data_IF_624600533616
#
_entry.id   IF_624600533616
#
_cell.length_a   1.000
_cell.length_b   1.000
_cell.length_c   1.000
_cell.angle_alpha   90.00
_cell.angle_beta   90.00
_cell.angle_gamma   90.00
#
_symmetry.space_group_name_H-M   'P 1'
#
loop_
_entity.id
_entity.type
_entity.pdbx_description
1 polymer ?
#
# COMPACT_ATOMS: atom_id res chain seq x y z
N UNK A 1 -34.44 -31.89 60.82
CA UNK A 1 -33.00 -31.19 61.15
C UNK A 1 -31.88 -32.05 60.18
N UNK A 2 -31.12 -30.91 59.41
CA UNK A 2 -29.51 -31.23 58.74
C UNK A 2 -30.37 -30.90 57.34
N UNK A 3 -30.73 -29.80 56.38
CA UNK A 3 -29.30 -28.82 55.97
C UNK A 3 -28.64 -29.77 54.99
N UNK A 4 -28.56 -28.82 54.18
CA UNK A 4 -27.14 -29.29 53.04
C UNK A 4 -27.70 -29.79 51.55
N UNK A 5 -27.68 -29.51 50.20
CA UNK A 5 -27.61 -28.17 49.42
C UNK A 5 -27.08 -28.31 48.48
N UNK A 6 -27.51 -27.88 47.20
CA UNK A 6 -27.78 -27.83 46.19
C UNK A 6 -26.03 -27.77 45.41
N UNK A 7 -26.15 -28.55 44.26
CA UNK A 7 -24.90 -28.15 43.11
C UNK A 7 -26.10 -28.79 41.77
N UNK A 8 -26.57 -27.79 41.26
CA UNK A 8 -26.49 -27.41 39.86
C UNK A 8 -25.26 -27.35 38.79
N UNK A 9 -24.76 -28.34 38.55
CA UNK A 9 -23.42 -27.73 37.34
C UNK A 9 -23.97 -27.40 36.10
N UNK A 10 -23.93 -26.24 36.16
CA UNK A 10 -24.14 -25.48 34.34
C UNK A 10 -22.18 -25.88 33.79
N UNK A 11 -22.82 -26.42 33.04
CA UNK A 11 -21.57 -26.35 31.92
C UNK A 11 -21.70 -25.67 31.14
N UNK A 12 -21.14 -24.60 31.58
CA UNK A 12 -20.84 -23.02 30.32
C UNK A 12 -19.44 -23.11 29.18
N UNK A 13 -19.94 -23.85 28.28
CA UNK A 13 -19.32 -23.71 27.51
C UNK A 13 -18.21 -21.83 27.07
N UNK A 14 -17.10 -22.75 27.64
CA UNK A 14 -15.76 -21.35 27.65
C UNK A 14 -15.77 -21.47 25.68
N UNK A 15 -16.85 -20.11 25.54
CA UNK A 15 -16.44 -19.40 23.92
C UNK A 15 -15.04 -18.83 24.68
N UNK A 16 -13.77 -19.20 24.07
CA UNK A 16 -12.63 -18.13 24.08
C UNK A 16 -12.75 -16.84 22.94
N UNK A 17 -13.55 -16.15 23.59
CA UNK A 17 -13.69 -14.85 22.72
C UNK A 17 -12.15 -14.55 22.92
N UNK A 18 -11.46 -14.03 21.45
CA UNK A 18 -10.53 -13.76 21.42
C UNK A 18 -10.99 -12.07 21.82
N UNK A 19 -9.31 -11.47 22.48
CA UNK A 19 -10.10 -9.78 22.10
C UNK A 19 -10.02 -9.66 20.52
N UNK A 20 -11.09 -9.26 20.00
CA UNK A 20 -11.33 -8.45 18.92
C UNK A 20 -10.88 -6.96 19.86
N UNK A 21 -9.61 -6.58 18.74
CA UNK A 21 -9.14 -5.62 19.23
C UNK A 21 -9.56 -3.90 19.10
N UNK A 22 -10.32 -3.45 18.67
CA UNK A 22 -10.94 -2.54 18.47
C UNK A 22 -9.88 -1.33 19.17
N UNK A 23 -9.10 -1.03 18.02
CA UNK A 23 -8.32 0.44 18.66
C UNK A 23 -8.46 1.11 17.76
N UNK A 24 -9.94 1.95 18.48
CA UNK A 24 -10.54 2.93 17.98
C UNK A 24 -9.60 4.10 19.04
N UNK A 25 -8.48 4.13 18.40
CA UNK A 25 -7.80 5.83 18.83
C UNK A 25 -7.84 6.10 17.18
N UNK A 26 -7.59 7.58 17.28
CA UNK A 26 -7.88 8.23 15.48
C UNK A 26 -6.53 8.32 15.31
N UNK A 27 -6.11 6.99 14.56
CA UNK A 27 -4.78 6.84 13.64
C UNK A 27 -4.51 7.75 12.80
N UNK A 28 -3.67 9.13 12.78
CA UNK A 28 -3.15 9.93 12.07
C UNK A 28 -2.84 8.97 10.79
N UNK A 29 -3.18 9.45 9.44
CA UNK A 29 -3.69 8.92 8.42
C UNK A 29 -1.95 9.02 8.20
N UNK A 30 -1.36 7.69 7.43
CA UNK A 30 -0.13 7.52 6.41
C UNK A 30 -0.26 6.31 5.44
N UNK A 31 0.05 7.18 4.48
CA UNK A 31 0.07 6.31 3.01
C UNK A 31 1.42 6.09 2.83
N UNK A 32 1.42 5.22 1.91
CA UNK A 32 2.56 4.79 1.17
C UNK A 32 2.20 4.72 -0.07
N UNK A 33 2.79 5.45 -0.80
CA UNK A 33 2.30 5.27 -2.87
C UNK A 33 3.62 4.69 -3.39
N UNK A 34 3.11 3.37 -4.27
CA UNK A 34 3.69 2.47 -4.56
C UNK A 34 4.22 3.23 -6.37
N UNK A 35 5.32 3.95 -6.35
CA UNK A 35 6.15 4.61 -7.46
C UNK A 35 6.50 4.01 -8.68
N UNK A 36 5.84 3.57 -9.83
CA UNK A 36 6.31 3.38 -10.85
C UNK A 36 7.45 4.68 -11.68
N UNK A 37 8.83 4.55 -11.95
CA UNK A 37 9.70 5.42 -13.20
C UNK A 37 10.27 4.73 -14.04
N UNK A 38 10.49 5.64 -14.82
CA UNK A 38 10.96 5.16 -16.01
C UNK A 38 11.82 6.03 -17.09
N UNK A 39 12.90 6.24 -17.43
CA UNK A 39 14.25 7.33 -17.69
C UNK A 39 14.81 8.15 -16.72
N UNK A 40 14.66 7.84 -15.81
CA UNK A 40 15.38 8.73 -14.40
C UNK A 40 14.16 9.76 -13.82
N UNK A 41 13.06 9.63 -14.08
CA UNK A 41 11.87 10.00 -13.96
C UNK A 41 10.76 9.50 -13.45
N UNK A 42 9.97 9.76 -12.67
CA UNK A 42 8.65 9.08 -11.83
C UNK A 42 7.50 9.09 -12.92
N UNK A 43 6.29 8.19 -13.20
CA UNK A 43 5.34 8.25 -13.98
C UNK A 43 4.19 9.27 -13.41
N UNK A 44 3.69 10.30 -14.68
CA UNK A 44 2.66 10.44 -14.32
C UNK A 44 1.44 10.25 -13.60
N UNK A 45 1.23 8.79 -13.61
CA UNK A 45 0.41 7.65 -13.18
C UNK A 45 0.44 7.68 -11.49
N UNK A 46 2.15 7.69 -11.02
CA UNK A 46 2.38 7.86 -9.58
C UNK A 46 1.85 9.16 -8.72
N UNK A 47 2.19 10.07 -9.93
CA UNK A 47 1.84 11.58 -9.21
C UNK A 47 0.27 11.53 -9.30
N UNK A 48 -0.52 11.10 -9.99
CA UNK A 48 -1.92 11.02 -9.49
C UNK A 48 -2.40 9.97 -8.26
N UNK A 49 -1.43 8.85 -8.19
CA UNK A 49 -1.87 8.31 -6.74
C UNK A 49 -1.49 9.14 -5.56
N UNK A 50 -0.32 10.28 -5.64
CA UNK A 50 0.23 10.93 -5.01
C UNK A 50 -1.59 12.09 -4.47
N UNK A 51 -2.36 12.22 -5.42
CA UNK A 51 -2.99 13.36 -5.76
C UNK A 51 -4.49 12.86 -4.85
N UNK A 52 -4.17 11.64 -5.12
CA UNK A 52 -5.25 10.18 -4.40
C UNK A 52 -5.33 10.21 -2.75
N UNK A 53 -3.77 10.25 -2.65
CA UNK A 53 -3.58 9.92 -1.39
C UNK A 53 -3.88 11.30 -0.48
N UNK A 54 -3.33 12.40 -0.73
CA UNK A 54 -3.41 13.81 -0.66
C UNK A 54 -5.44 13.68 -0.41
N UNK A 55 -6.38 13.52 -1.40
CA UNK A 55 -7.81 13.54 -0.85
C UNK A 55 -8.25 12.57 0.35
N UNK A 56 -7.63 11.89 1.06
CA UNK A 56 -7.70 10.83 2.09
C UNK A 56 -7.96 11.80 3.26
N UNK A 57 -6.82 13.17 3.22
CA UNK A 57 -7.27 13.73 4.74
C UNK A 57 -5.95 15.01 4.26
N UNK A 58 -6.10 16.01 4.98
CA UNK A 58 -5.36 17.09 5.28
C UNK A 58 -4.08 16.88 6.01
N UNK A 59 -4.27 16.29 7.15
CA UNK A 59 -3.35 15.56 7.53
C UNK A 59 -2.26 14.36 7.35
N UNK A 60 -2.87 14.05 6.35
CA UNK A 60 -2.49 12.73 5.84
C UNK A 60 -0.93 12.75 5.11
N UNK A 61 0.13 12.26 6.60
CA UNK A 61 1.38 11.82 6.06
C UNK A 61 2.02 10.67 4.93
N UNK A 62 2.48 11.07 3.64
CA UNK A 62 2.53 10.33 2.37
C UNK A 62 4.03 10.63 2.34
N UNK A 63 4.20 8.92 1.89
CA UNK A 63 5.76 8.13 1.58
C UNK A 63 5.49 7.70 -0.03
N UNK A 64 6.47 7.74 -0.88
CA UNK A 64 6.87 7.13 -1.67
C UNK A 64 7.54 6.20 -1.76
N UNK A 65 7.25 5.17 -2.12
CA UNK A 65 7.87 3.77 -2.67
C UNK A 65 8.58 3.72 -4.10
N UNK A 66 9.72 3.92 -4.16
CA UNK A 66 10.75 3.36 -5.09
C UNK A 66 11.55 2.51 -5.58
N UNK A 67 11.65 1.32 -6.46
CA UNK A 67 12.55 0.35 -6.39
C UNK A 67 13.17 -0.06 -7.92
N UNK A 68 14.55 -0.09 -7.74
CA UNK A 68 14.98 -0.39 -9.02
C UNK A 68 16.69 -0.35 -8.75
N UNK A 69 17.49 -0.19 -9.86
CA UNK A 69 18.27 -0.31 -9.68
C UNK A 69 19.71 0.93 -10.76
N UNK A 70 20.44 1.29 -9.97
CA UNK A 70 21.46 2.10 -10.97
C UNK A 70 21.12 3.74 -10.65
N UNK A 71 21.67 4.70 -11.62
CA UNK A 71 21.63 5.48 -11.17
C UNK A 71 20.69 6.40 -11.88
N UNK A 72 19.78 6.11 -12.58
CA UNK A 72 18.41 6.34 -12.76
C UNK A 72 17.58 6.07 -12.23
N UNK A 73 17.53 5.66 -10.88
CA UNK A 73 16.43 5.07 -9.03
C UNK A 73 16.95 6.82 -8.88
N UNK A 74 18.21 6.79 -8.71
CA UNK A 74 18.59 8.55 -7.77
C UNK A 74 18.26 9.23 -8.35
N UNK A 75 18.23 9.55 -9.62
CA UNK A 75 17.21 10.79 -10.55
C UNK A 75 15.72 10.28 -10.32
N UNK A 76 15.33 9.22 -10.46
CA UNK A 76 13.71 9.14 -10.37
C UNK A 76 13.38 9.74 -8.72
N UNK A 77 14.33 9.42 -7.51
CA UNK A 77 14.15 9.81 -6.13
C UNK A 77 14.06 11.07 -5.95
N UNK A 78 15.13 11.57 -6.70
CA UNK A 78 15.27 13.03 -6.44
C UNK A 78 14.18 13.86 -7.40
N UNK A 79 14.16 13.37 -8.64
CA UNK A 79 12.54 14.44 -9.33
C UNK A 79 11.39 13.63 -8.03
N UNK A 80 10.65 12.44 -7.93
CA UNK A 80 9.89 12.29 -6.81
C UNK A 80 10.26 13.35 -5.91
N UNK A 81 11.19 13.48 -4.89
CA UNK A 81 10.86 14.47 -3.75
C UNK A 81 10.59 15.68 -4.28
N UNK A 82 10.68 16.14 -5.21
CA UNK A 82 10.78 17.63 -5.58
C UNK A 82 9.45 17.99 -6.28
N UNK A 83 8.63 16.78 -6.83
CA UNK A 83 7.61 16.82 -7.93
C UNK A 83 5.93 17.06 -7.02
N UNK A 84 6.02 17.04 -5.92
CA UNK A 84 4.73 17.75 -5.46
C UNK A 84 4.82 17.41 -3.74
N UNK A 85 4.32 18.83 -3.50
CA UNK A 85 4.45 19.33 -1.92
C UNK A 85 3.88 18.08 -0.67
N UNK A 86 2.68 17.58 -1.02
CA UNK A 86 2.73 16.63 -0.41
C UNK A 86 3.35 15.25 0.23
N UNK A 87 4.37 15.14 -0.20
CA UNK A 87 5.12 13.83 -0.15
C UNK A 87 5.97 14.28 1.23
N UNK A 88 5.80 13.59 2.01
CA UNK A 88 6.82 13.68 3.10
C UNK A 88 8.24 13.44 3.52
N UNK A 89 8.25 11.81 2.45
CA UNK A 89 9.57 11.32 2.55
C UNK A 89 9.87 10.72 0.93
N UNK A 90 10.41 10.43 0.97
CA UNK A 90 10.94 8.91 -0.54
C UNK A 90 11.60 8.04 0.19
N UNK A 91 11.01 6.56 0.14
CA UNK A 91 11.66 5.80 0.22
C UNK A 91 12.60 4.92 -1.19
N UNK A 92 13.52 4.71 -1.11
CA UNK A 92 14.16 4.12 -1.97
C UNK A 92 14.98 3.16 -1.71
N UNK A 93 14.52 1.44 -3.01
CA UNK A 93 15.14 0.49 -2.59
C UNK A 93 16.15 0.50 -3.70
N UNK A 94 17.04 -0.23 -3.57
CA UNK A 94 18.58 -0.01 -4.48
C UNK A 94 18.83 -1.43 -4.79
N UNK A 95 18.46 -2.21 -5.79
CA UNK A 95 18.82 -3.40 -5.63
C UNK A 95 18.94 -4.05 -7.44
N UNK A 96 19.46 -5.02 -8.10
CA UNK A 96 19.69 -5.53 -9.49
C UNK A 96 18.47 -6.48 -9.07
N UNK A 97 17.80 -6.79 -7.95
CA UNK A 97 16.66 -7.76 -7.98
C UNK A 97 15.56 -6.79 -8.47
N UNK A 98 15.23 -5.58 -8.55
CA UNK A 98 14.02 -4.29 -8.69
C UNK A 98 14.30 -4.07 -10.11
N UNK A 99 15.55 -4.40 -10.72
CA UNK A 99 15.79 -4.26 -12.06
C UNK A 99 14.37 -3.89 -13.49
N UNK A 100 13.86 -5.24 -13.19
CA UNK A 100 11.96 -5.28 -14.05
C UNK A 100 11.60 -5.17 -12.39
N UNK A 101 10.20 -4.93 -13.05
CA UNK A 101 9.16 -4.42 -11.88
C UNK A 101 8.05 -5.98 -11.77
N UNK A 102 8.94 -7.27 -11.42
CA UNK A 102 8.35 -8.67 -11.27
C UNK A 102 7.75 -8.49 -9.49
N UNK A 103 6.76 -8.76 -10.01
CA UNK A 103 5.18 -8.57 -9.03
C UNK A 103 5.86 -9.30 -7.38
N UNK A 104 6.49 -10.73 -7.67
CA UNK A 104 7.25 -11.20 -6.65
C UNK A 104 8.04 -10.34 -5.82
N UNK A 105 9.04 -10.00 -6.43
CA UNK A 105 9.94 -8.49 -5.40
C UNK A 105 9.16 -7.64 -4.90
N UNK A 106 8.79 -7.22 -5.59
CA UNK A 106 7.59 -6.08 -5.26
C UNK A 106 6.52 -6.07 -4.11
N UNK A 107 5.87 -7.64 -4.17
CA UNK A 107 5.55 -7.79 -2.92
C UNK A 107 5.72 -7.75 -1.95
N UNK A 108 7.01 -8.77 -1.92
CA UNK A 108 8.12 -8.89 0.18
C UNK A 108 8.66 -7.74 -0.22
N UNK A 109 8.81 -6.69 -0.67
CA UNK A 109 9.56 -5.17 -0.72
C UNK A 109 8.24 -4.42 -0.07
N UNK A 110 6.65 -4.19 -0.03
CA UNK A 110 5.45 -3.78 0.01
C UNK A 110 5.50 -4.68 1.40
N UNK A 111 5.63 -5.80 1.46
CA UNK A 111 5.30 -6.53 2.71
C UNK A 111 6.24 -6.07 3.88
N UNK A 112 7.47 -5.96 3.62
CA UNK A 112 8.71 -5.54 4.53
C UNK A 112 8.82 -4.08 5.12
N UNK A 113 8.61 -3.20 4.38
CA UNK A 113 7.80 -2.09 4.34
C UNK A 113 6.79 -1.73 5.00
N UNK A 114 5.74 -2.05 5.24
CA UNK A 114 4.64 -2.29 5.90
C UNK A 114 5.05 -2.69 7.31
N UNK A 115 5.67 -3.78 7.59
CA UNK A 115 6.04 -4.43 8.86
C UNK A 115 6.78 -3.52 9.37
N UNK A 116 7.83 -2.72 9.14
CA UNK A 116 8.64 -1.88 9.67
C UNK A 116 7.65 0.02 10.07
N UNK A 117 6.98 0.09 8.87
CA UNK A 117 6.49 1.58 9.12
C UNK A 117 5.33 1.56 9.39
N UNK A 118 4.29 0.32 9.35
CA UNK A 118 3.12 0.43 10.13
C UNK A 118 2.09 1.31 9.04
N UNK A 119 1.78 1.43 7.77
CA UNK A 119 1.15 2.78 6.86
C UNK A 119 -0.24 2.48 7.39
N UNK A 120 -1.26 2.73 7.30
CA UNK A 120 -2.79 2.50 7.14
C UNK A 120 -3.38 2.18 5.72
N UNK A 121 -2.66 2.66 4.88
CA UNK A 121 -2.83 3.02 3.38
C UNK A 121 -2.00 2.54 2.45
N UNK A 122 -1.99 1.83 1.78
CA UNK A 122 -1.07 1.50 0.79
C UNK A 122 -2.00 1.81 -1.00
N UNK A 123 -1.31 2.63 -1.79
CA UNK A 123 -2.10 3.11 -2.88
C UNK A 123 -1.15 2.92 -4.19
N UNK A 124 -1.41 2.97 -5.26
CA UNK A 124 -0.52 2.77 -6.35
C UNK A 124 -1.66 2.80 -7.47
N UNK A 125 -0.89 2.97 -8.71
CA UNK A 125 -1.83 3.88 -10.00
C UNK A 125 -2.75 2.27 -10.41
N UNK A 126 -3.98 2.25 -11.22
CA UNK A 126 -4.27 1.14 -11.99
C UNK A 126 -3.88 1.26 -13.09
N UNK A 127 -2.22 1.19 -13.56
CA UNK A 127 -1.91 0.60 -14.21
C UNK A 127 -1.42 -0.83 -14.08
N UNK A 128 -0.74 -1.11 -15.25
CA UNK A 128 -0.01 -2.72 -15.21
C UNK A 128 1.04 -3.06 -14.14
N UNK A 129 1.71 -2.05 -14.06
CA UNK A 129 2.31 -2.65 -12.59
C UNK A 129 1.55 -2.72 -11.37
N UNK A 130 0.69 -1.65 -10.97
CA UNK A 130 -0.07 -1.70 -9.61
C UNK A 130 -1.48 -3.00 -9.48
N UNK A 131 -1.72 -3.28 -11.00
CA UNK A 131 -2.77 -4.27 -10.82
C UNK A 131 -2.08 -5.65 -10.55
N UNK A 132 -0.93 -5.80 -11.02
CA UNK A 132 0.09 -7.03 -10.69
C UNK A 132 0.73 -7.51 -9.72
N UNK A 133 1.24 -6.28 -9.23
CA UNK A 133 1.78 -6.58 -8.16
C UNK A 133 0.61 -6.09 -6.78
N UNK A 134 -0.24 -5.49 -6.36
CA UNK A 134 -1.32 -5.06 -4.93
C UNK A 134 -2.09 -6.10 -4.71
N UNK A 135 -2.63 -6.61 -5.53
CA UNK A 135 -3.67 -8.05 -5.19
C UNK A 135 -2.12 -9.31 -4.22
N UNK A 136 -1.28 -8.95 -5.35
CA UNK A 136 -0.06 -10.06 -4.10
C UNK A 136 0.18 -9.63 -3.00
N UNK A 137 0.84 -8.40 -3.05
CA UNK A 137 1.52 -7.67 -1.42
C UNK A 137 0.02 -7.92 -0.53
N UNK A 138 -1.07 -7.54 -1.00
CA UNK A 138 -2.01 -7.72 -0.19
C UNK A 138 -2.58 -9.06 0.14
N UNK A 139 -2.34 -10.49 -0.49
CA UNK A 139 -2.65 -11.52 -0.35
C UNK A 139 -1.46 -12.04 1.26
N UNK A 140 -0.26 -11.55 0.81
CA UNK A 140 0.63 -11.84 1.83
C UNK A 140 0.70 -11.11 3.18
N UNK A 141 -0.05 -9.98 3.47
CA UNK A 141 -0.73 -9.41 4.39
C UNK A 141 -1.88 -9.72 4.85
N UNK A 142 -2.79 -10.74 4.36
CA UNK A 142 -4.04 -10.97 4.33
C UNK A 142 -4.75 -9.62 4.51
N UNK A 143 -5.04 -9.31 3.73
CA UNK A 143 -5.95 -7.97 3.18
C UNK A 143 -6.77 -7.87 2.11
N UNK A 144 -7.79 -7.26 1.99
CA UNK A 144 -9.02 -6.99 0.62
C UNK A 144 -8.42 -5.99 0.17
N UNK A 145 -7.77 -6.18 -1.47
CA UNK A 145 -7.53 -5.07 -1.81
C UNK A 145 -8.77 -4.50 -2.92
N UNK A 146 -9.10 -2.68 -2.75
CA UNK A 146 -9.97 -2.16 -3.08
C UNK A 146 -9.18 -1.93 -4.97
N UNK A 147 -9.61 -2.41 -5.79
CA UNK A 147 -9.41 -1.94 -7.44
C UNK A 147 -10.28 -0.95 -8.24
N UNK A 148 -9.02 -0.38 -8.86
CA UNK A 148 -10.14 0.71 -9.94
C UNK A 148 -10.51 2.20 -9.35
N UNK A 149 -10.25 2.46 -7.98
CA UNK A 149 -11.10 3.61 -7.05
C UNK A 149 -10.65 5.10 -8.49
N UNK A 150 -11.83 5.80 -8.07
CA UNK A 150 -11.93 6.94 -9.34
C UNK A 150 -12.62 7.95 -8.03
N UNK A 151 -12.93 7.71 -6.92
CA UNK A 151 -13.40 8.65 -6.46
C UNK A 151 -12.96 8.62 -4.67
N UNK A 152 -12.49 9.19 -3.53
CA UNK A 152 -12.41 9.33 -2.22
C UNK A 152 -13.63 10.12 -1.61
N UNK A 153 -14.58 9.38 -0.65
CA UNK A 153 -15.81 9.73 -0.23
C UNK A 153 -15.47 10.10 1.10
N UNK A 154 -14.50 9.33 1.70
CA UNK A 154 -14.22 9.80 3.08
C UNK A 154 -12.77 8.50 3.49
N UNK A 155 -12.27 8.60 4.55
CA UNK A 155 -11.40 7.95 4.92
C UNK A 155 -11.08 6.08 4.23
N UNK A 156 -12.48 5.73 4.49
CA UNK A 156 -12.40 4.17 4.50
C UNK A 156 -13.65 3.63 3.41
N UNK A 157 -14.28 4.91 2.43
CA UNK A 157 -15.23 4.94 1.81
C UNK A 157 -14.52 5.57 -0.30
N UNK A 158 -15.00 4.49 -0.66
CA UNK A 158 -14.67 4.83 -2.15
C UNK A 158 -15.69 4.38 -3.28
N UNK A 159 -15.21 5.11 -4.11
CA UNK A 159 -15.96 5.45 -5.36
C UNK A 159 -15.31 4.49 -6.48
N UNK A 160 -15.80 3.64 -6.99
CA UNK A 160 -15.31 3.14 -7.95
C UNK A 160 -15.90 2.77 -9.26
N UNK A 161 -15.92 3.06 -10.40
CA UNK A 161 -16.85 2.03 -11.70
C UNK A 161 -16.95 0.67 -11.54
N UNK A 162 -18.24 0.23 -11.80
CA UNK A 162 -18.77 -1.19 -11.79
C UNK A 162 -19.86 -1.33 -13.83
N UNK A 163 -19.69 -2.66 -14.08
CA UNK A 163 -19.97 -2.47 -15.63
C UNK A 163 -19.45 -1.36 -16.40
N UNK A 164 -18.05 -1.93 -16.53
CA UNK A 164 -17.42 -0.86 -17.28
C UNK A 164 -17.36 0.99 -17.38
N UNK A 165 -17.81 0.93 -16.52
CA UNK A 165 -18.14 2.53 -15.87
C UNK A 165 -19.43 3.17 -16.06
N UNK A 166 -20.42 2.52 -16.41
CA UNK A 166 -21.66 2.80 -16.60
C UNK A 166 -22.51 3.19 -15.08
N UNK A 167 -21.99 2.43 -14.16
CA UNK A 167 -22.85 2.88 -12.72
C UNK A 167 -21.15 3.05 -11.82
N UNK A 168 -21.38 3.80 -10.87
CA UNK A 168 -20.31 4.33 -10.04
C UNK A 168 -20.96 3.62 -8.41
N UNK A 169 -20.16 2.69 -7.63
CA UNK A 169 -20.42 1.95 -6.74
C UNK A 169 -19.52 2.49 -5.42
N UNK A 170 -20.15 2.99 -4.05
CA UNK A 170 -19.40 3.41 -3.27
C UNK A 170 -19.06 2.09 -2.43
N UNK A 171 -17.94 1.59 -2.15
CA UNK A 171 -17.39 0.74 -1.47
C UNK A 171 -16.55 1.19 -0.10
N UNK A 172 -17.00 0.43 1.11
CA UNK A 172 -16.63 0.95 2.33
C UNK A 172 -15.48 -0.11 2.89
N UNK A 173 -14.55 0.17 3.27
CA UNK A 173 -13.84 -1.06 3.43
C UNK A 173 -13.62 -1.02 4.47
N UNK A 174 -13.67 -2.62 5.31
CA UNK A 174 -14.07 -2.79 6.52
C UNK A 174 -12.99 -4.00 7.26
N UNK A 175 -12.42 -4.70 6.28
CA UNK A 175 -11.27 -5.49 6.38
C UNK A 175 -9.83 -4.68 7.77
N UNK A 176 -8.88 -5.55 8.10
CA UNK A 176 -7.54 -5.25 8.81
C UNK A 176 -7.05 -4.46 7.85
N UNK A 177 -6.07 -3.25 8.65
CA UNK A 177 -5.14 -2.75 8.04
C UNK A 177 -4.09 -3.37 7.45
N UNK A 178 -3.50 -2.98 6.31
CA UNK A 178 -3.47 -1.66 5.55
C UNK A 178 -4.50 -2.11 4.77
N UNK A 179 -5.24 -0.73 4.77
CA UNK A 179 -5.76 -0.48 3.13
C UNK A 179 -5.11 -0.33 2.02
N UNK A 180 -5.21 -1.28 1.19
CA UNK A 180 -4.40 -1.69 -0.02
C UNK A 180 -5.69 -1.01 -1.52
N UNK A 181 -4.88 -0.18 -1.88
CA UNK A 181 -5.96 0.33 -3.26
C UNK A 181 -5.37 0.44 -4.54
N UNK A 182 -5.89 0.38 -5.53
CA UNK A 182 -5.36 1.13 -6.78
C UNK A 182 -6.44 2.52 -7.48
N UNK A 183 -5.50 3.51 -7.56
CA UNK A 183 -6.10 4.54 -8.25
C UNK A 183 -6.23 4.89 -9.63
N UNK A 184 -7.67 4.96 -10.36
CA UNK A 184 -7.06 5.37 -11.59
C UNK A 184 -6.39 6.64 -11.84
N UNK A 185 -5.64 6.93 -12.54
CA UNK A 185 -4.80 8.00 -12.76
C UNK A 185 -6.01 9.49 -13.34
N UNK A 186 -6.29 8.87 -14.32
CA UNK A 186 -7.00 9.97 -14.95
C UNK A 186 -8.23 10.49 -14.00
N UNK A 187 -8.64 10.20 -13.00
CA UNK A 187 -9.99 10.99 -12.51
C UNK A 187 -9.35 11.61 -10.91
N UNK A 188 -7.28 11.86 -10.54
CA UNK A 188 -7.52 12.00 -10.18
C UNK A 188 -5.98 13.28 -10.78
N UNK A 189 -6.37 14.48 -11.21
CA UNK A 189 -5.65 15.20 -12.45
C UNK A 189 -4.87 15.91 -11.44
N UNK A 190 -3.33 15.79 -11.85
CA UNK A 190 -2.23 16.43 -11.05
C UNK A 190 -2.31 17.88 -10.98
N UNK A 191 -2.43 18.12 -10.01
CA UNK A 191 -2.55 19.72 -9.59
C UNK A 191 -1.30 20.31 -9.92
N UNK A 192 -1.18 21.57 -10.73
CA UNK A 192 0.08 22.21 -10.67
C UNK A 192 0.24 23.26 -9.56
N UNK A 193 1.01 22.38 -8.54
CA UNK A 193 1.05 23.12 -6.81
C UNK A 193 2.67 22.83 -6.63
N UNK A 194 3.21 24.04 -6.67
CA UNK A 194 4.59 24.39 -6.35
C UNK A 194 5.97 23.35 -6.03
N UNK A 195 6.75 23.27 -6.76
CA UNK A 195 7.87 22.52 -6.53
C UNK A 195 8.17 22.61 -5.08
N UNK A 196 8.26 22.31 -4.38
CA UNK A 196 8.19 22.24 -2.71
C UNK A 196 9.58 22.06 -2.47
N UNK A 197 10.24 22.53 -0.83
CA UNK A 197 11.52 21.87 -0.86
C UNK A 197 11.54 20.32 -1.03
N UNK A 198 12.95 19.89 -1.16
CA UNK A 198 12.94 18.22 -1.43
C UNK A 198 12.81 17.57 -0.39
N UNK A 199 11.71 16.66 -0.58
CA UNK A 199 11.26 15.68 0.56
C UNK A 199 12.33 14.69 0.86
N UNK A 200 12.88 14.33 2.31
CA UNK A 200 13.91 13.64 2.67
C UNK A 200 14.25 12.07 1.90
N UNK A 201 14.80 11.66 1.21
CA UNK A 201 15.41 10.61 0.96
C UNK A 201 15.95 9.30 1.97
N UNK A 202 15.30 8.19 1.79
CA UNK A 202 15.92 7.56 2.81
C UNK A 202 15.91 5.61 2.33
N UNK A 203 16.79 5.12 2.31
CA UNK A 203 17.27 3.99 1.78
C UNK A 203 16.57 2.44 2.81
N UNK A 204 15.60 1.99 1.81
CA UNK A 204 15.45 0.79 2.38
C UNK A 204 15.91 -0.36 3.26
N UNK A 205 16.61 -0.89 4.14
CA UNK A 205 17.21 -1.95 4.31
C UNK A 205 16.65 -3.74 3.55
N UNK A 206 17.34 -3.96 2.36
CA UNK A 206 16.99 -5.04 1.41
C UNK A 206 17.43 -6.66 2.20
N UNK A 207 18.00 -6.35 3.22
CA UNK A 207 19.09 -7.29 3.86
C UNK A 207 17.96 -8.87 3.96
N UNK A 208 17.13 -8.62 4.27
CA UNK A 208 15.79 -9.56 4.31
C UNK A 208 15.17 -10.51 2.74
N UNK A 209 15.69 -9.86 2.11
CA UNK A 209 15.48 -10.51 0.11
C UNK A 209 16.64 -11.73 0.14
N UNK A 210 16.09 -12.54 0.61
CA UNK A 210 16.81 -13.97 0.27
C UNK A 210 17.21 -14.40 -0.85
N UNK A 211 18.42 -14.61 -1.50
CA UNK A 211 19.04 -14.98 -3.12
C UNK A 211 18.12 -16.24 -3.38
N UNK A 212 16.69 -16.52 -3.37
CA UNK A 212 16.31 -17.64 -3.63
C UNK A 212 15.08 -17.73 -4.49
N UNK A 213 14.84 -16.35 -5.74
CA UNK A 213 14.21 -15.67 -6.82
C UNK A 213 14.25 -15.66 -7.86
N UNK A 214 15.48 -15.66 -8.52
CA UNK A 214 15.75 -15.84 -9.82
C UNK A 214 15.96 -16.88 -10.73
N UNK A 215 15.90 -18.48 -10.17
CA UNK A 215 16.03 -19.31 -10.93
C UNK A 215 15.26 -20.65 -11.24
N UNK A 216 13.85 -20.11 -11.28
CA UNK A 216 12.88 -20.94 -11.24
C UNK A 216 12.48 -21.75 -13.22
N UNK A 217 12.83 -21.01 -14.07
CA UNK A 217 12.80 -21.09 -15.14
C UNK A 217 13.75 -22.10 -16.04
N UNK A 218 15.29 -21.93 -15.64
CA UNK A 218 16.04 -22.72 -16.52
C UNK A 218 16.24 -24.26 -16.06
N UNK A 219 15.91 -24.44 -15.22
CA UNK A 219 16.31 -26.22 -14.82
C UNK A 219 15.54 -27.37 -14.69
N UNK A 220 14.50 -26.80 -15.95
CA UNK A 220 13.58 -28.19 -15.94
C UNK A 220 13.82 -28.28 -17.82
N UNK A 221 15.36 -28.18 -18.88
CA UNK A 221 14.90 -28.41 -19.56
C UNK A 221 16.74 -28.88 -20.00
N UNK A 222 16.77 -30.15 -19.15
CA UNK A 222 17.79 -31.12 -19.81
C UNK A 222 17.37 -32.75 -18.94
#
# INVERSE_FOLDING_TARGET
MGFVGTIFRNLQLHKTCSPFRQTSASRFISTLVLAEHEGGSIKSSSISSVEAAKSLGEDNTVSVLLAGCGPSLQEAATHAASCHSSISQVLVADSDKFRYPLAEAWAKLVESVQKKGGYSHIITASGSFGKNMLPRAAALLDVSPITDVTGVSGTLNFVRPIYAGNALCTVRYTGEFPCMLTVRSTSFPITSGARSNAAPISQVDLSTFGDGMCIFILKSIR
#
